data_IF_058851483514
#
_entry.id   IF_058851483514
#
_cell.length_a   1.000
_cell.length_b   1.000
_cell.length_c   1.000
_cell.angle_alpha   90.00
_cell.angle_beta   90.00
_cell.angle_gamma   90.00
#
_symmetry.space_group_name_H-M   'P 1'
#
loop_
_entity.id
_entity.type
_entity.pdbx_description
1 polymer ?
#
# COMPACT_ATOMS: atom_id res chain seq x y z
N UNK A 1 -19.49 11.86 16.60
CA UNK A 1 -20.04 13.25 16.13
C UNK A 1 -20.58 13.45 14.75
N UNK A 2 -21.41 14.79 14.36
CA UNK A 2 -21.76 14.68 13.11
C UNK A 2 -21.06 15.83 12.11
N UNK A 3 -20.84 15.25 11.06
CA UNK A 3 -20.15 15.94 10.05
C UNK A 3 -20.20 17.46 9.94
N UNK A 4 -21.26 18.52 10.40
CA UNK A 4 -21.43 19.87 10.91
C UNK A 4 -20.62 20.32 12.11
N UNK A 5 -20.72 19.34 12.74
CA UNK A 5 -19.63 19.74 14.28
C UNK A 5 -18.02 19.79 14.18
N UNK A 6 -18.02 18.55 13.21
CA UNK A 6 -16.61 18.92 12.66
C UNK A 6 -16.26 20.59 12.16
N UNK A 7 -16.91 20.41 11.25
CA UNK A 7 -16.68 21.68 10.60
C UNK A 7 -17.07 22.62 11.82
N UNK A 8 -17.56 22.93 12.40
CA UNK A 8 -17.83 24.19 13.92
C UNK A 8 -16.44 24.26 13.76
N UNK A 9 -15.77 22.97 14.86
CA UNK A 9 -14.37 22.64 15.74
C UNK A 9 -13.43 22.96 14.78
N UNK A 10 -13.56 22.90 13.56
CA UNK A 10 -12.19 23.18 12.33
C UNK A 10 -12.68 24.73 12.20
N UNK A 11 -13.63 25.63 12.14
CA UNK A 11 -13.66 26.89 11.67
C UNK A 11 -13.62 26.87 10.08
N UNK A 12 -14.58 25.65 9.14
CA UNK A 12 -15.04 25.53 8.02
C UNK A 12 -16.17 25.18 7.79
N UNK A 13 -16.51 25.64 6.24
CA UNK A 13 -17.83 24.98 6.16
C UNK A 13 -18.15 23.35 5.96
N UNK A 14 -19.21 22.74 6.13
CA UNK A 14 -19.56 21.58 6.04
C UNK A 14 -19.01 20.68 4.34
N UNK A 15 -18.77 21.74 3.71
CA UNK A 15 -18.95 21.58 2.34
C UNK A 15 -17.34 21.22 2.09
N UNK A 16 -16.42 21.90 2.62
CA UNK A 16 -15.41 21.71 2.95
C UNK A 16 -14.67 20.51 3.97
N UNK A 17 -15.56 20.27 4.57
CA UNK A 17 -15.19 18.77 5.39
C UNK A 17 -15.62 18.21 4.72
N UNK A 18 -16.33 17.79 3.34
CA UNK A 18 -16.83 16.90 3.14
C UNK A 18 -15.82 17.05 1.18
N UNK A 19 -15.21 17.60 1.11
CA UNK A 19 -14.06 18.10 0.15
C UNK A 19 -12.73 16.98 0.32
N UNK A 20 -12.46 17.04 1.91
CA UNK A 20 -11.78 16.21 2.68
C UNK A 20 -11.89 15.13 2.45
N UNK A 21 -12.80 14.90 3.25
CA UNK A 21 -13.42 13.38 3.56
C UNK A 21 -13.32 12.67 2.07
N UNK A 22 -13.43 13.56 0.93
CA UNK A 22 -13.28 13.10 -0.28
C UNK A 22 -12.09 13.01 -1.03
N UNK A 23 -10.93 13.59 -0.54
CA UNK A 23 -9.81 13.98 -1.24
C UNK A 23 -9.21 15.08 -2.10
N UNK A 24 -10.75 15.93 -2.29
CA UNK A 24 -10.95 16.88 -3.29
C UNK A 24 -9.71 17.91 -2.85
N UNK A 25 -9.39 19.04 -3.87
CA UNK A 25 -8.72 20.12 -3.41
C UNK A 25 -9.76 21.17 -3.22
N UNK A 26 -9.00 22.21 -2.29
CA UNK A 26 -9.83 23.21 -2.00
C UNK A 26 -9.99 23.55 -0.54
N UNK A 27 -9.04 23.06 0.04
CA UNK A 27 -8.40 22.70 1.63
C UNK A 27 -6.88 23.08 1.95
N UNK A 28 -6.70 24.29 2.31
CA UNK A 28 -5.04 24.44 2.62
C UNK A 28 -4.41 22.73 4.05
N UNK A 29 -3.33 22.56 3.01
CA UNK A 29 -2.59 21.66 3.90
C UNK A 29 -2.78 21.72 5.70
N UNK A 30 -2.77 22.32 6.15
CA UNK A 30 -2.50 22.39 7.66
C UNK A 30 -4.20 22.15 8.17
N UNK A 31 -5.29 22.65 7.34
CA UNK A 31 -6.56 22.52 7.94
C UNK A 31 -7.11 21.41 7.51
N UNK A 32 -6.72 20.79 6.70
CA UNK A 32 -6.69 19.47 5.95
C UNK A 32 -6.31 18.48 6.72
N UNK A 33 -5.26 18.57 7.42
CA UNK A 33 -4.41 17.60 8.76
C UNK A 33 -5.50 17.64 9.85
N UNK A 34 -5.84 18.76 10.15
CA UNK A 34 -7.01 18.85 10.99
C UNK A 34 -8.10 18.36 11.08
N UNK A 35 -8.74 18.18 10.18
CA UNK A 35 -10.29 17.88 9.52
C UNK A 35 -10.01 16.32 9.64
N UNK A 36 -8.81 15.84 8.91
CA UNK A 36 -8.69 14.18 8.87
C UNK A 36 -8.36 13.54 9.78
N UNK A 37 -7.66 14.03 10.84
CA UNK A 37 -7.55 13.91 12.36
C UNK A 37 -9.04 13.65 12.94
N UNK A 38 -9.73 14.76 13.16
CA UNK A 38 -10.77 14.54 13.17
C UNK A 38 -12.20 13.52 12.65
N UNK A 39 -12.09 13.31 11.90
CA UNK A 39 -13.11 12.51 10.83
C UNK A 39 -12.12 11.20 11.49
N UNK A 40 -10.97 10.77 11.45
CA UNK A 40 -10.73 9.35 12.10
C UNK A 40 -11.06 9.09 12.92
N UNK A 41 -10.68 9.86 14.40
CA UNK A 41 -11.36 9.89 15.43
C UNK A 41 -12.55 9.67 15.80
N UNK A 42 -13.45 10.05 15.20
CA UNK A 42 -15.28 9.85 15.15
C UNK A 42 -15.60 8.86 14.25
N UNK A 43 -14.34 8.11 13.58
CA UNK A 43 -15.22 6.90 13.20
C UNK A 43 -15.37 7.02 11.33
N UNK A 44 -15.55 8.14 10.88
CA UNK A 44 -15.32 8.31 9.44
C UNK A 44 -14.00 8.51 8.79
N UNK A 45 -14.52 7.21 8.12
CA UNK A 45 -13.06 6.81 7.29
C UNK A 45 -13.24 7.50 5.69
N UNK A 46 -12.00 8.49 5.96
CA UNK A 46 -12.04 8.94 4.35
C UNK A 46 -12.02 8.08 3.45
N UNK A 47 -13.22 8.75 2.50
CA UNK A 47 -13.13 7.82 1.12
C UNK A 47 -12.35 8.01 0.03
N UNK A 48 -11.12 7.85 0.46
CA UNK A 48 -10.10 7.87 -0.52
C UNK A 48 -10.35 7.35 -2.02
N UNK A 49 -10.04 7.56 -2.77
CA UNK A 49 -10.82 7.64 -3.62
C UNK A 49 -10.26 5.96 -4.46
N UNK A 50 -11.53 5.64 -4.48
CA UNK A 50 -11.73 4.05 -5.05
C UNK A 50 -10.14 3.69 -6.31
N UNK A 51 -8.94 3.53 -6.41
CA UNK A 51 -8.29 3.55 -7.49
C UNK A 51 -8.93 2.08 -8.00
N UNK A 52 -10.38 2.20 -9.16
CA UNK A 52 -10.48 1.21 -9.94
C UNK A 52 -8.88 0.21 -10.08
N UNK A 53 -9.51 -0.86 -10.61
CA UNK A 53 -8.35 -1.82 -10.79
C UNK A 53 -7.79 -1.55 -11.77
N UNK A 54 -8.19 -1.05 -12.69
CA UNK A 54 -7.96 -0.45 -14.15
C UNK A 54 -7.36 0.77 -14.49
N UNK A 55 -7.09 1.71 -13.04
CA UNK A 55 -6.44 2.69 -13.34
C UNK A 55 -4.97 2.51 -12.43
N UNK A 56 -5.00 1.17 -11.30
CA UNK A 56 -4.08 0.99 -10.97
C UNK A 56 -2.91 0.44 -11.73
N UNK A 57 -3.53 0.01 -12.95
CA UNK A 57 -2.45 -0.94 -14.00
C UNK A 57 -2.75 0.16 -15.03
N UNK A 58 -3.06 0.92 -15.64
CA UNK A 58 -2.80 2.03 -16.85
C UNK A 58 -0.95 2.53 -16.80
N UNK A 59 -0.51 1.67 -17.26
CA UNK A 59 1.11 2.32 -18.31
C UNK A 59 0.95 1.85 -19.20
N UNK A 60 1.46 3.02 -20.69
CA UNK A 60 1.95 3.26 -21.39
C UNK A 60 2.32 2.30 -22.49
N UNK A 61 3.56 2.03 -21.24
CA UNK A 61 5.03 0.64 -21.99
C UNK A 61 4.90 -0.35 -21.23
N UNK A 62 4.92 -1.52 -20.88
CA UNK A 62 4.33 -2.03 -20.21
C UNK A 62 5.05 -3.76 -20.06
N UNK A 63 5.94 -3.70 -21.17
CA UNK A 63 6.35 -5.18 -21.39
C UNK A 63 7.94 -5.62 -20.43
N UNK A 64 7.80 -3.83 -19.68
CA UNK A 64 8.87 -3.68 -18.78
C UNK A 64 8.82 -3.23 -17.60
N UNK A 65 7.77 -3.29 -17.33
CA UNK A 65 7.74 -3.16 -16.03
C UNK A 65 7.08 -3.77 -14.66
N UNK A 66 8.13 -3.27 -13.45
CA UNK A 66 7.65 -4.71 -12.20
C UNK A 66 6.78 -3.57 -11.41
N UNK A 67 5.94 -4.41 -11.07
CA UNK A 67 4.81 -3.80 -10.39
C UNK A 67 5.17 -3.99 -8.84
N UNK A 68 4.84 -2.68 -7.90
CA UNK A 68 5.41 -2.99 -6.56
C UNK A 68 3.64 -2.79 -6.18
N UNK A 69 3.07 -3.59 -5.69
CA UNK A 69 2.03 -3.36 -4.56
C UNK A 69 2.22 -2.73 -3.06
N UNK A 70 1.89 -2.05 -2.50
CA UNK A 70 2.24 -1.36 -1.37
C UNK A 70 0.76 -2.03 -0.54
N UNK A 71 0.42 -3.11 -0.16
CA UNK A 71 -0.57 -3.10 0.96
C UNK A 71 -0.93 -2.73 2.12
N UNK A 72 -1.94 -2.24 2.01
CA UNK A 72 -2.62 -1.85 4.00
C UNK A 72 -3.55 -2.43 4.19
N UNK A 73 -3.67 -3.09 5.78
CA UNK A 73 -5.02 -3.32 6.09
C UNK A 73 -5.59 -2.25 7.62
N UNK A 74 -4.00 -1.89 8.16
CA UNK A 74 -4.33 -1.30 8.93
C UNK A 74 -3.42 -0.08 9.12
N UNK A 75 -2.93 0.71 7.92
CA UNK A 75 -1.85 1.47 7.61
C UNK A 75 -1.28 1.44 8.86
N UNK A 76 -0.91 1.20 10.19
CA UNK A 76 -0.47 0.84 11.00
C UNK A 76 1.80 0.92 10.90
N UNK A 77 1.66 -0.43 10.63
CA UNK A 77 2.87 -1.19 10.17
C UNK A 77 4.15 0.04 8.56
N UNK A 78 2.68 0.19 7.57
CA UNK A 78 3.40 0.84 6.65
C UNK A 78 3.66 1.90 6.31
N UNK A 79 2.61 2.82 7.01
CA UNK A 79 2.34 4.20 6.96
C UNK A 79 3.40 4.50 8.32
N UNK A 80 3.39 4.02 9.39
CA UNK A 80 4.27 4.26 10.78
C UNK A 80 5.96 4.16 10.75
N UNK A 81 6.19 3.52 9.85
CA UNK A 81 7.81 2.91 9.22
C UNK A 81 7.79 3.89 7.77
N UNK A 82 7.75 4.95 7.44
CA UNK A 82 8.35 5.52 6.24
C UNK A 82 9.13 5.40 6.09
N UNK A 83 9.81 5.69 6.08
CA UNK A 83 11.94 5.38 6.27
C UNK A 83 12.06 3.87 5.91
N UNK A 84 11.76 3.00 6.60
CA UNK A 84 11.87 2.15 5.89
C UNK A 84 11.43 1.39 4.68
N UNK A 85 10.00 2.14 4.43
CA UNK A 85 9.31 1.42 3.13
C UNK A 85 9.96 2.12 2.26
N UNK A 86 10.93 3.37 2.22
CA UNK A 86 11.10 4.39 1.54
C UNK A 86 12.50 3.65 0.99
N UNK A 87 13.89 3.01 1.85
CA UNK A 87 14.59 2.14 1.50
C UNK A 87 14.26 0.72 0.53
N UNK A 88 13.42 0.00 1.15
CA UNK A 88 12.76 -0.70 0.14
C UNK A 88 12.60 -0.22 -1.05
N UNK A 89 11.84 0.89 -1.24
CA UNK A 89 11.26 1.53 -2.94
C UNK A 89 12.77 1.77 -3.68
N UNK A 90 13.62 2.62 -2.70
CA UNK A 90 14.46 2.62 -3.53
C UNK A 90 15.54 1.77 -4.09
N UNK A 91 15.60 0.67 -3.30
CA UNK A 91 16.61 -0.53 -3.44
C UNK A 91 15.82 -0.79 -4.85
N UNK A 92 14.79 -0.82 -4.50
CA UNK A 92 14.24 -1.77 -5.51
C UNK A 92 14.12 -0.76 -6.87
N UNK A 93 13.44 0.07 -6.78
CA UNK A 93 14.09 1.12 -8.17
C UNK A 93 15.24 1.20 -8.83
N UNK A 94 16.62 0.69 -8.08
CA UNK A 94 17.73 1.04 -8.59
C UNK A 94 17.95 0.13 -9.27
N UNK A 95 17.52 -0.94 -8.99
CA UNK A 95 17.73 -2.63 -9.28
C UNK A 95 16.99 -3.09 -10.60
N UNK A 96 15.58 -1.76 -10.53
CA UNK A 96 14.71 -2.23 -11.91
C UNK A 96 15.65 -1.45 -12.89
N UNK A 97 16.10 -0.33 -12.70
CA UNK A 97 17.13 0.70 -13.54
C UNK A 97 18.25 -0.37 -14.09
N UNK A 98 18.72 -0.75 -13.35
CA UNK A 98 19.90 -1.56 -13.76
C UNK A 98 19.63 -2.57 -14.77
N UNK A 99 18.48 -3.43 -14.88
CA UNK A 99 18.15 -4.45 -15.34
C UNK A 99 17.17 -4.10 -16.36
N UNK A 100 16.87 -2.59 -16.95
CA UNK A 100 15.86 -2.14 -17.84
C UNK A 100 14.64 -2.40 -17.63
N UNK A 101 14.32 -2.58 -16.19
CA UNK A 101 12.93 -2.30 -16.07
C UNK A 101 12.59 -1.10 -15.37
N UNK A 102 11.44 -0.64 -15.45
CA UNK A 102 10.82 0.99 -14.93
C UNK A 102 10.16 -0.31 -13.40
N UNK A 103 9.65 0.32 -12.29
CA UNK A 103 9.04 0.01 -11.27
C UNK A 103 7.88 1.18 -11.04
N UNK A 104 6.87 0.62 -10.83
CA UNK A 104 5.54 0.93 -10.85
C UNK A 104 5.01 1.13 -9.41
N UNK A 105 5.27 1.98 -8.70
CA UNK A 105 4.44 1.61 -7.44
C UNK A 105 3.10 2.30 -7.27
N UNK A 106 2.12 1.18 -6.86
CA UNK A 106 0.92 1.49 -5.92
C UNK A 106 0.50 0.86 -5.01
N UNK A 107 -0.18 1.90 -4.02
CA UNK A 107 -0.77 1.70 -2.95
C UNK A 107 -2.20 1.09 -2.76
N UNK A 108 -2.54 -0.02 -2.47
CA UNK A 108 -3.68 -0.71 -2.54
C UNK A 108 -4.15 -1.19 -0.78
N UNK A 109 -5.45 -1.46 -0.52
CA UNK A 109 -6.05 -2.36 0.21
C UNK A 109 -6.00 -3.43 0.32
N UNK A 110 -5.56 -4.20 1.71
CA UNK A 110 -5.85 -5.46 1.64
C UNK A 110 -7.00 -6.15 0.87
N UNK A 111 -8.42 -5.45 1.10
CA UNK A 111 -9.57 -6.31 0.68
C UNK A 111 -9.86 -5.84 -0.71
N UNK A 112 -8.85 -4.81 -1.89
CA UNK A 112 -9.09 -4.70 -3.10
C UNK A 112 -7.75 -5.21 -4.01
N UNK A 113 -7.40 -6.35 -3.06
CA UNK A 113 -6.13 -6.85 -3.91
C UNK A 113 -6.55 -8.00 -4.55
N UNK A 114 -7.08 -9.19 -4.01
CA UNK A 114 -7.38 -10.17 -4.99
C UNK A 114 -8.01 -9.85 -5.96
N UNK A 115 -8.96 -8.25 -6.53
CA UNK A 115 -9.23 -7.83 -7.74
C UNK A 115 -8.04 -6.88 -8.65
N UNK A 116 -7.46 -6.19 -7.92
CA UNK A 116 -6.09 -5.67 -8.52
C UNK A 116 -5.17 -6.96 -9.21
N UNK A 117 -4.91 -7.93 -8.12
CA UNK A 117 -4.50 -8.89 -8.87
C UNK A 117 -5.06 -9.55 -9.86
N UNK A 118 -6.28 -10.17 -10.22
CA UNK A 118 -7.19 -10.66 -11.34
C UNK A 118 -6.90 -9.98 -12.58
N UNK A 119 -6.58 -8.41 -12.53
CA UNK A 119 -6.44 -7.31 -13.50
C UNK A 119 -4.91 -7.34 -14.13
N UNK A 120 -4.13 -7.70 -13.50
CA UNK A 120 -2.73 -8.46 -13.75
C UNK A 120 -2.90 -9.49 -15.17
N UNK A 121 -1.76 -8.78 -16.15
CA UNK A 121 -1.63 -8.83 -17.26
C UNK A 121 0.14 -8.84 -18.09
N UNK A 122 0.14 -10.24 -18.50
CA UNK A 122 1.44 -10.23 -18.80
C UNK A 122 2.12 -10.01 -19.84
N UNK A 123 1.21 -8.95 -20.70
CA UNK A 123 1.62 -7.77 -21.74
C UNK A 123 1.70 -6.84 -20.90
N UNK A 124 1.25 -6.17 -19.64
CA UNK A 124 1.53 -5.10 -19.22
C UNK A 124 2.28 -4.93 -17.88
N UNK A 125 3.10 -5.77 -17.20
CA UNK A 125 3.83 -6.10 -17.04
C UNK A 125 5.18 -7.30 -16.34
N UNK A 126 6.26 -7.05 -16.09
CA UNK A 126 7.10 -8.24 -15.83
C UNK A 126 7.23 -9.03 -14.50
N UNK A 127 6.21 -8.75 -14.02
CA UNK A 127 6.17 -9.24 -12.53
C UNK A 127 6.15 -8.20 -11.49
N UNK A 128 5.80 -8.91 -10.38
CA UNK A 128 4.62 -8.58 -9.16
C UNK A 128 5.73 -8.50 -7.92
N UNK A 129 5.52 -7.77 -7.47
CA UNK A 129 6.29 -7.46 -6.06
C UNK A 129 4.84 -6.69 -4.93
N UNK A 130 4.54 -7.94 -4.01
CA UNK A 130 3.69 -7.31 -3.06
C UNK A 130 4.53 -6.93 -1.58
N UNK A 131 4.35 -5.72 -1.07
CA UNK A 131 4.84 -5.58 -0.12
C UNK A 131 3.73 -5.60 1.16
N UNK A 132 3.82 -7.15 1.82
CA UNK A 132 2.55 -8.00 2.51
C UNK A 132 2.77 -7.67 4.16
N UNK A 133 3.99 -6.64 4.37
CA UNK A 133 4.00 -6.70 6.08
C UNK A 133 2.58 -6.47 6.49
N UNK A 134 1.63 -6.16 6.43
CA UNK A 134 0.29 -6.48 7.10
C UNK A 134 -0.61 -7.38 6.55
N UNK A 135 -0.30 -7.89 5.58
CA UNK A 135 -1.24 -9.05 5.02
C UNK A 135 -1.05 -10.77 6.25
N UNK A 136 -2.39 -10.89 6.43
CA UNK A 136 -2.96 -12.18 6.67
C UNK A 136 -2.81 -13.47 5.89
N UNK A 137 -2.81 -14.39 6.56
CA UNK A 137 -2.56 -15.79 5.84
C UNK A 137 -4.03 -15.97 4.95
N UNK A 138 -4.96 -15.51 5.57
CA UNK A 138 -6.50 -15.31 4.69
C UNK A 138 -6.41 -14.42 3.97
N UNK A 139 -5.68 -13.57 3.74
CA UNK A 139 -5.18 -12.50 2.45
C UNK A 139 -4.68 -13.33 1.07
N UNK A 140 -3.32 -13.94 2.21
CA UNK A 140 -2.53 -14.42 1.17
C UNK A 140 -3.37 -15.59 0.48
N UNK A 141 -3.86 -16.83 1.26
CA UNK A 141 -5.00 -17.71 0.31
C UNK A 141 -6.00 -17.32 -0.60
N UNK A 142 -6.05 -16.03 -0.68
CA UNK A 142 -7.20 -15.31 -1.66
C UNK A 142 -6.55 -14.86 -2.72
N UNK A 143 -5.37 -14.80 -3.17
CA UNK A 143 -4.53 -14.41 -4.28
C UNK A 143 -4.93 -15.44 -5.52
N UNK A 144 -5.26 -14.95 -6.41
CA UNK A 144 -5.42 -15.60 -7.49
C UNK A 144 -3.82 -16.13 -8.81
N UNK A 145 -4.25 -17.29 -9.24
CA UNK A 145 -3.09 -17.02 -9.81
C UNK A 145 -2.64 -16.43 -10.95
N UNK A 146 -1.44 -15.89 -11.01
CA UNK A 146 -0.81 -14.55 -11.45
C UNK A 146 -0.13 -15.05 -13.08
N UNK A 147 -0.46 -14.85 -14.53
CA UNK A 147 0.25 -14.85 -15.38
C UNK A 147 1.94 -14.46 -15.28
N UNK A 148 2.18 -13.80 -14.54
CA UNK A 148 3.27 -12.91 -14.17
C UNK A 148 4.10 -13.85 -13.17
N UNK A 149 5.55 -13.94 -12.70
CA UNK A 149 6.17 -13.40 -11.34
C UNK A 149 5.64 -13.21 -10.36
N UNK A 150 5.26 -13.54 -9.35
CA UNK A 150 5.08 -12.86 -7.86
C UNK A 150 5.85 -13.26 -6.52
N UNK A 151 6.32 -12.18 -6.17
CA UNK A 151 7.40 -12.38 -5.22
C UNK A 151 6.56 -11.56 -3.55
N UNK A 152 6.39 -11.83 -2.76
CA UNK A 152 6.10 -11.49 -1.82
C UNK A 152 6.95 -10.75 -0.80
N UNK A 153 7.13 -9.25 -0.50
CA UNK A 153 8.17 -9.02 0.77
C UNK A 153 7.54 -8.62 1.77
N UNK A 154 8.64 -9.22 2.87
CA UNK A 154 8.65 -8.64 4.24
C UNK A 154 7.22 -9.49 4.96
N UNK A 155 7.15 -10.49 4.46
CA UNK A 155 6.14 -11.60 4.59
C UNK A 155 6.56 -12.97 3.99
N UNK A 156 5.77 -13.66 4.88
CA UNK A 156 6.22 -15.19 4.49
C UNK A 156 4.89 -15.93 5.04
N UNK A 157 4.05 -17.18 4.47
CA UNK A 157 3.47 -17.86 5.04
C UNK A 157 3.69 -19.19 4.52
N UNK A 158 3.60 -20.00 5.93
CA UNK A 158 3.90 -21.42 5.75
C UNK A 158 2.38 -22.06 4.87
N UNK A 159 1.63 -21.47 4.90
CA UNK A 159 -0.02 -22.10 4.12
C UNK A 159 0.18 -21.86 2.42
N UNK A 160 0.83 -21.24 2.30
CA UNK A 160 1.23 -20.92 0.03
C UNK A 160 2.08 -21.05 -0.23
N UNK A 161 2.30 -21.51 -1.38
CA UNK A 161 3.32 -21.50 -2.16
C UNK A 161 3.87 -20.25 -2.95
N UNK A 162 4.17 -19.51 -2.08
CA UNK A 162 4.81 -18.37 -2.79
C UNK A 162 6.30 -18.01 -2.32
N UNK A 163 6.85 -17.34 -3.18
CA UNK A 163 7.96 -17.11 -3.41
C UNK A 163 8.00 -16.08 -2.16
N UNK A 164 9.07 -15.46 -1.36
CA UNK A 164 9.13 -14.93 -0.31
C UNK A 164 10.02 -13.98 0.13
N UNK A 165 10.66 -13.13 0.46
CA UNK A 165 11.93 -12.30 0.72
C UNK A 165 11.69 -11.93 2.37
N UNK A 166 12.32 -11.54 3.46
CA UNK A 166 11.92 -11.31 4.88
C UNK A 166 13.04 -11.41 4.63
N UNK A 167 13.10 -10.53 6.34
CA UNK A 167 14.35 -9.95 7.11
C UNK A 167 14.93 -11.01 7.51
N UNK A 168 15.91 -11.63 8.68
CA UNK A 168 16.39 -12.70 8.94
C UNK A 168 16.19 -12.28 10.36
N UNK A 169 15.03 -11.82 11.05
CA UNK A 169 14.47 -11.47 12.67
C UNK A 169 15.45 -12.68 13.41
N UNK A 170 15.08 -14.03 12.81
CA UNK A 170 15.39 -14.41 13.75
C UNK A 170 16.95 -14.86 14.60
N UNK A 171 17.49 -14.87 13.44
CA UNK A 171 19.12 -14.84 13.60
C UNK A 171 19.55 -13.38 13.94
N UNK A 172 19.26 -12.46 13.92
CA UNK A 172 19.38 -11.33 14.36
C UNK A 172 19.01 -11.05 16.15
N UNK A 173 17.93 -12.04 16.16
CA UNK A 173 17.71 -11.92 17.58
C UNK A 173 18.32 -13.10 17.91
N UNK A 174 18.77 -14.41 17.86
CA UNK A 174 20.21 -15.24 18.21
C UNK A 174 21.59 -14.29 18.62
N UNK A 175 21.82 -13.64 17.58
CA UNK A 175 22.73 -13.28 18.10
C UNK A 175 23.02 -11.81 19.32
N UNK A 176 21.78 -11.10 18.88
CA UNK A 176 21.70 -10.30 20.13
C UNK A 176 21.91 -10.89 21.13
N UNK A 177 20.90 -12.09 21.80
CA UNK A 177 20.80 -13.08 22.83
C UNK A 177 22.28 -13.57 23.21
N UNK A 178 23.36 -13.88 22.56
CA UNK A 178 24.59 -14.12 22.52
C UNK A 178 25.54 -12.79 23.37
N UNK A 179 25.07 -11.96 23.39
CA UNK A 179 25.79 -10.36 23.27
C UNK A 179 25.17 -10.26 25.24
N UNK A 180 24.28 -11.01 25.56
CA UNK A 180 23.50 -10.33 26.58
C UNK A 180 24.53 -11.65 27.95
#
# INVERSE_FOLDING_TARGET
MKLKEIAAQTGVSPSAVSLVMHGRPGVGAAKREQIMRLLEENGYAADKPRLRPEDVLRTENTARAIRLLKCKRHAMLVDGNPGFISMIIDAISLECRRQGYELLVTTCRAADLPEIMRAVHAEQCGGVLLLGTELTDGDLRTLPQLPVPLVLLDNASAETDLNSITMDNRNAIRQALRYL
#
